data_IF_929032549945
#
_entry.id   IF_929032549945
#
_cell.length_a   1.000
_cell.length_b   1.000
_cell.length_c   1.000
_cell.angle_alpha   90.00
_cell.angle_beta   90.00
_cell.angle_gamma   90.00
#
_symmetry.space_group_name_H-M   'P 1'
#
loop_
_entity.id
_entity.type
_entity.pdbx_description
1 polymer ?
#
# COMPACT_ATOMS: atom_id res chain seq x y z
N UNK A 1 32.47 12.76 -13.97
CA UNK A 1 31.54 14.20 -14.93
C UNK A 1 30.38 13.67 -14.96
N UNK A 2 30.26 14.73 -13.58
CA UNK A 2 28.38 14.64 -13.07
C UNK A 2 27.42 14.96 -14.15
N UNK A 3 26.63 14.72 -14.85
CA UNK A 3 25.36 14.73 -15.60
C UNK A 3 24.37 14.76 -14.61
N UNK A 4 23.90 16.68 -13.61
CA UNK A 4 22.61 16.84 -13.06
C UNK A 4 21.80 16.87 -14.24
N UNK A 5 20.71 16.23 -14.15
CA UNK A 5 19.19 16.07 -15.14
C UNK A 5 18.48 16.94 -14.77
N UNK A 6 18.22 17.85 -15.35
CA UNK A 6 17.77 19.09 -15.01
C UNK A 6 16.23 18.82 -15.61
N UNK A 7 15.06 18.41 -14.48
CA UNK A 7 13.76 17.98 -15.03
C UNK A 7 12.60 18.76 -14.33
N UNK A 8 13.31 20.13 -13.66
CA UNK A 8 12.34 21.00 -12.90
C UNK A 8 11.89 22.08 -13.47
N UNK A 9 11.86 22.13 -15.13
CA UNK A 9 11.07 22.86 -15.68
C UNK A 9 9.85 22.94 -16.15
N UNK A 10 9.12 21.74 -16.72
CA UNK A 10 8.07 21.53 -17.52
C UNK A 10 6.82 21.36 -16.68
N UNK A 11 6.54 20.99 -15.69
CA UNK A 11 5.27 20.35 -14.51
C UNK A 11 4.43 21.57 -14.24
N UNK A 12 5.12 22.53 -13.96
CA UNK A 12 4.16 23.75 -13.50
C UNK A 12 3.44 24.24 -13.95
N UNK A 13 2.61 23.88 -15.30
CA UNK A 13 1.84 25.23 -16.00
C UNK A 13 0.47 24.56 -16.47
N UNK A 14 0.04 23.27 -16.09
CA UNK A 14 -0.97 22.47 -16.35
C UNK A 14 -2.19 22.51 -14.87
N UNK A 15 -1.84 22.68 -14.28
CA UNK A 15 -2.63 22.26 -12.63
C UNK A 15 -3.43 23.95 -12.20
N UNK A 16 -3.52 25.07 -13.22
CA UNK A 16 -4.81 26.30 -12.78
C UNK A 16 -5.90 26.22 -13.91
N UNK A 17 -6.44 25.22 -13.94
CA UNK A 17 -8.00 25.09 -14.82
C UNK A 17 -8.30 24.10 -15.05
N UNK A 18 -8.98 23.74 -13.77
CA UNK A 18 -10.22 23.20 -13.41
C UNK A 18 -10.88 23.08 -12.32
N UNK A 19 -10.70 24.40 -11.67
CA UNK A 19 -11.37 24.48 -10.79
C UNK A 19 -11.97 26.19 -10.54
N UNK A 20 -13.46 26.35 -11.79
CA UNK A 20 -14.23 26.97 -12.15
C UNK A 20 -15.16 26.87 -13.19
N UNK A 21 -16.20 25.99 -12.49
CA UNK A 21 -17.78 26.35 -13.28
C UNK A 21 -18.03 25.71 -11.90
N UNK A 22 -18.82 26.79 -11.18
CA UNK A 22 -20.24 26.14 -10.45
C UNK A 22 -20.41 27.92 -10.07
N UNK A 23 -21.27 28.48 -10.90
CA UNK A 23 -21.26 29.65 -10.33
C UNK A 23 -22.60 30.02 -9.15
N UNK A 24 -22.11 30.62 -8.15
CA UNK A 24 -22.68 31.85 -7.10
C UNK A 24 -22.78 33.01 -7.82
N UNK A 25 -23.39 33.73 -8.02
CA UNK A 25 -24.07 35.65 -8.29
C UNK A 25 -23.26 35.72 -6.42
N UNK A 26 -23.13 37.36 -6.71
CA UNK A 26 -22.92 37.61 -5.69
C UNK A 26 -23.82 38.49 -5.32
N UNK A 27 -23.89 38.72 -4.05
CA UNK A 27 -25.09 39.28 -3.32
C UNK A 27 -24.79 40.60 -2.29
N UNK A 28 -25.28 41.53 -3.05
CA UNK A 28 -24.41 42.89 -2.24
C UNK A 28 -24.99 43.39 -0.75
N UNK A 29 -24.38 43.42 -0.60
CA UNK A 29 -24.54 44.28 1.18
C UNK A 29 -24.51 45.71 1.19
N UNK A 30 -25.92 45.90 1.29
CA UNK A 30 -26.20 47.17 1.82
C UNK A 30 -26.22 47.36 3.05
N UNK A 31 -25.49 48.83 3.09
CA UNK A 31 -25.35 49.37 4.73
C UNK A 31 -26.37 50.21 4.71
N UNK A 32 -26.69 49.94 6.17
CA UNK A 32 -28.11 50.97 7.09
C UNK A 32 -26.84 50.61 8.30
N UNK A 33 -26.70 51.90 8.57
CA UNK A 33 -26.44 52.29 10.16
C UNK A 33 -27.75 52.89 11.17
N UNK A 34 -27.72 52.30 11.93
CA UNK A 34 -28.63 52.59 13.14
C UNK A 34 -28.36 52.22 14.78
N UNK A 35 -27.36 53.24 14.81
CA UNK A 35 -27.40 54.18 16.53
C UNK A 35 -28.41 53.61 17.46
N UNK A 36 -28.65 52.67 18.37
CA UNK A 36 -28.97 52.99 19.82
C UNK A 36 -28.05 52.57 21.25
N UNK A 37 -28.29 53.42 22.05
CA UNK A 37 -27.46 53.47 23.03
C UNK A 37 -28.62 52.61 23.81
N UNK A 38 -28.44 51.75 24.86
CA UNK A 38 -29.45 51.86 26.02
C UNK A 38 -27.79 51.60 27.31
N UNK A 39 -28.06 52.35 27.87
CA UNK A 39 -27.37 52.06 29.22
C UNK A 39 -27.86 51.40 30.51
N UNK A 40 -27.34 50.62 30.68
CA UNK A 40 -28.09 49.38 31.94
C UNK A 40 -27.12 49.66 33.12
N UNK A 41 -27.38 50.45 34.20
CA UNK A 41 -26.53 50.44 35.63
C UNK A 41 -25.83 49.09 35.85
N UNK A 42 -24.70 49.59 36.74
CA UNK A 42 -24.31 48.88 37.53
C UNK A 42 -24.81 48.85 39.01
N UNK A 43 -25.06 47.25 39.50
CA UNK A 43 -24.90 46.49 40.90
C UNK A 43 -23.69 46.07 41.30
N UNK A 44 -23.13 46.89 42.30
CA UNK A 44 -21.68 46.12 43.17
C UNK A 44 -22.78 45.20 43.83
N UNK A 45 -21.95 44.06 44.64
CA UNK A 45 -21.85 43.34 45.51
C UNK A 45 -21.23 42.33 44.94
N UNK A 46 -19.46 42.47 45.81
CA UNK A 46 -19.12 41.24 46.46
C UNK A 46 -18.93 39.89 46.29
N UNK A 47 -17.81 39.12 45.71
CA UNK A 47 -17.53 38.09 46.27
C UNK A 47 -16.21 37.89 45.35
N UNK A 48 -14.72 38.14 45.62
CA UNK A 48 -13.56 37.98 44.86
C UNK A 48 -13.18 36.51 45.72
N UNK A 49 -14.03 35.69 44.76
CA UNK A 49 -12.96 34.31 44.73
C UNK A 49 -12.00 34.35 43.52
N UNK A 50 -10.88 34.53 43.92
CA UNK A 50 -9.56 34.36 43.15
C UNK A 50 -9.78 32.53 42.71
N UNK A 51 -10.14 32.59 41.63
CA UNK A 51 -10.13 31.05 40.99
C UNK A 51 -8.46 31.50 40.54
N UNK A 52 -7.37 31.23 41.26
CA UNK A 52 -6.33 30.69 41.05
C UNK A 52 -6.53 29.54 39.74
N UNK A 53 -6.23 30.15 38.53
CA UNK A 53 -5.98 29.18 37.34
C UNK A 53 -4.73 28.79 37.67
N UNK A 54 -4.57 27.06 37.71
CA UNK A 54 -3.76 26.75 38.08
C UNK A 54 -3.07 26.35 36.87
N UNK A 55 -2.21 27.09 35.75
CA UNK A 55 -1.51 26.04 34.43
C UNK A 55 -1.04 25.18 34.92
N UNK A 56 -1.82 23.61 34.84
CA UNK A 56 -1.19 22.69 34.81
C UNK A 56 0.22 22.80 33.89
N UNK A 57 1.25 22.98 34.67
CA UNK A 57 2.49 22.80 34.07
C UNK A 57 2.09 20.83 33.46
N UNK A 58 2.38 21.34 31.97
CA UNK A 58 2.00 20.24 31.16
C UNK A 58 3.04 19.19 31.40
N UNK A 59 3.51 17.58 31.94
CA UNK A 59 4.60 17.03 32.59
C UNK A 59 5.30 16.42 31.34
N UNK A 60 6.69 17.45 31.50
CA UNK A 60 7.78 16.82 29.97
C UNK A 60 8.35 15.37 30.35
N UNK A 61 8.04 14.50 30.81
CA UNK A 61 8.52 13.13 31.04
C UNK A 61 9.90 13.69 31.57
N UNK A 62 10.45 14.81 31.80
CA UNK A 62 12.07 14.64 32.52
C UNK A 62 12.16 14.00 34.14
N UNK A 63 13.28 13.74 33.63
CA UNK A 63 14.04 13.13 35.25
C UNK A 63 13.34 12.21 35.83
N UNK A 64 12.42 11.53 35.20
CA UNK A 64 11.50 10.22 35.73
C UNK A 64 12.09 9.04 35.15
N UNK A 65 12.60 7.86 35.97
CA UNK A 65 12.92 6.53 35.63
C UNK A 65 11.33 6.02 35.19
N UNK A 66 11.10 5.62 33.98
CA UNK A 66 10.08 4.84 33.10
C UNK A 66 10.51 3.19 33.02
N UNK A 67 9.54 2.22 33.57
CA UNK A 67 9.92 1.42 33.24
C UNK A 67 8.88 0.74 32.14
N UNK A 68 9.15 -0.06 31.16
CA UNK A 68 8.68 -0.22 29.58
C UNK A 68 8.47 -1.97 29.92
N UNK A 69 7.30 -2.25 29.41
CA UNK A 69 6.59 -3.68 29.29
C UNK A 69 7.35 -4.66 27.84
N UNK A 70 7.31 -5.57 27.71
CA UNK A 70 7.85 -6.27 26.32
C UNK A 70 7.53 -5.38 25.50
N UNK A 71 6.05 -4.89 25.05
CA UNK A 71 5.81 -4.44 23.85
C UNK A 71 6.50 -2.41 23.90
N UNK A 72 7.11 -2.19 24.66
CA UNK A 72 7.69 -1.29 24.61
C UNK A 72 6.76 0.14 25.12
N UNK A 73 5.85 -0.22 25.96
CA UNK A 73 5.04 0.72 26.26
C UNK A 73 5.35 0.89 27.99
N UNK A 74 5.26 2.10 28.72
CA UNK A 74 4.93 2.98 29.56
C UNK A 74 4.31 3.59 30.16
N UNK A 75 4.17 3.78 31.39
CA UNK A 75 3.83 5.04 32.40
C UNK A 75 4.72 6.01 32.29
N UNK A 76 3.60 7.05 32.81
CA UNK A 76 4.88 8.21 33.86
C UNK A 76 4.19 8.19 35.06
N UNK A 77 4.89 8.00 36.26
CA UNK A 77 4.58 7.80 37.28
C UNK A 77 4.32 8.98 37.85
N UNK A 78 4.57 10.18 37.30
CA UNK A 78 3.84 11.42 37.79
C UNK A 78 2.35 12.00 37.08
N UNK A 79 2.28 11.70 35.76
CA UNK A 79 0.70 12.09 35.14
C UNK A 79 -0.01 11.14 34.69
N UNK A 80 0.74 9.57 34.87
CA UNK A 80 0.26 8.19 34.38
C UNK A 80 -0.25 8.59 32.59
N UNK A 81 0.42 9.44 31.92
CA UNK A 81 0.49 9.36 30.61
C UNK A 81 1.06 8.27 29.77
N UNK A 82 0.81 7.61 28.97
CA UNK A 82 1.44 6.80 28.29
C UNK A 82 2.84 7.39 27.79
N UNK A 83 3.95 6.47 27.72
CA UNK A 83 5.13 6.81 27.32
C UNK A 83 5.91 5.37 26.53
N UNK A 84 5.83 5.90 25.36
CA UNK A 84 6.68 4.91 24.23
C UNK A 84 8.23 4.79 24.31
N UNK A 85 8.73 3.29 24.27
CA UNK A 85 10.18 3.07 24.68
C UNK A 85 10.90 4.13 22.58
N UNK A 86 11.83 4.59 23.42
CA UNK A 86 12.81 5.23 22.20
C UNK A 86 13.19 4.08 21.43
N UNK A 87 12.94 4.32 19.97
CA UNK A 87 14.05 3.80 18.78
C UNK A 87 15.26 3.75 18.73
N UNK A 88 16.35 2.66 18.54
CA UNK A 88 17.56 2.97 18.94
C UNK A 88 18.38 3.31 17.79
N UNK A 89 18.67 4.06 17.48
CA UNK A 89 19.91 5.07 16.57
C UNK A 89 20.40 4.55 16.24
N UNK A 90 20.91 3.47 15.30
CA UNK A 90 22.49 2.99 14.46
C UNK A 90 22.84 4.20 13.94
N UNK A 91 24.45 4.06 13.21
CA UNK A 91 25.15 4.51 12.71
C UNK A 91 25.85 4.04 11.61
N UNK A 92 26.34 3.66 10.64
CA UNK A 92 27.30 2.65 10.51
C UNK A 92 27.04 1.80 9.87
N UNK A 93 25.86 1.12 9.84
CA UNK A 93 24.90 -0.37 9.45
C UNK A 93 24.43 -0.62 8.53
N UNK A 94 23.79 0.16 7.95
CA UNK A 94 22.48 0.13 7.09
C UNK A 94 22.45 0.98 5.77
N UNK A 95 22.80 0.37 5.04
CA UNK A 95 22.40 0.99 3.23
C UNK A 95 21.27 1.02 3.20
N UNK A 96 20.51 1.98 3.42
CA UNK A 96 18.94 1.40 3.24
C UNK A 96 18.23 2.40 1.60
N UNK A 97 19.20 2.92 0.98
CA UNK A 97 18.26 3.33 -0.07
C UNK A 97 19.47 2.93 -1.50
N UNK A 98 20.45 1.81 -0.93
CA UNK A 98 20.93 1.32 -1.72
C UNK A 98 22.18 2.01 -2.82
N UNK A 99 22.77 3.15 -2.11
CA UNK A 99 23.45 3.63 -2.48
C UNK A 99 24.94 3.33 -2.57
N UNK A 100 24.97 2.45 -1.62
CA UNK A 100 26.40 2.03 -0.97
C UNK A 100 27.20 3.10 -0.08
N UNK A 101 26.29 3.84 0.57
CA UNK A 101 26.90 4.55 1.72
C UNK A 101 25.93 3.72 2.80
N UNK A 102 26.14 4.69 4.21
CA UNK A 102 25.59 3.90 5.45
C UNK A 102 24.89 4.96 6.19
N UNK A 103 23.78 5.22 6.02
CA UNK A 103 22.71 6.38 7.34
C UNK A 103 22.66 6.46 8.33
N UNK A 104 22.22 6.90 8.96
CA UNK A 104 21.62 7.27 9.93
C UNK A 104 19.92 6.52 10.29
N UNK A 105 19.82 5.19 11.02
CA UNK A 105 18.69 4.41 10.95
C UNK A 105 18.18 4.26 12.22
N UNK A 106 16.79 4.05 12.64
CA UNK A 106 15.99 3.85 14.07
C UNK A 106 16.41 2.24 13.94
N UNK A 107 16.21 1.16 14.57
CA UNK A 107 16.05 0.20 14.82
C UNK A 107 14.42 0.47 15.52
N UNK A 108 13.72 -0.67 14.99
CA UNK A 108 12.14 -1.25 15.83
C UNK A 108 12.31 -2.58 15.85
N UNK A 109 11.66 -2.48 17.16
CA UNK A 109 12.08 -4.31 17.54
C UNK A 109 10.46 -4.67 18.45
N UNK A 110 9.91 -3.60 18.68
CA UNK A 110 8.37 -3.27 19.29
C UNK A 110 7.86 -2.35 19.25
N UNK A 111 6.21 -2.60 19.66
CA UNK A 111 5.11 -1.68 19.59
C UNK A 111 5.15 -0.36 19.95
N UNK A 112 6.15 0.10 21.39
CA UNK A 112 6.54 1.36 21.83
C UNK A 112 7.16 1.57 20.64
N UNK A 113 8.57 1.24 20.75
CA UNK A 113 9.28 1.50 19.51
C UNK A 113 8.74 2.41 18.15
N UNK A 114 7.95 2.00 17.46
CA UNK A 114 7.06 2.02 16.29
C UNK A 114 6.45 3.62 16.88
N UNK A 115 5.39 3.10 17.68
CA UNK A 115 4.94 4.70 18.10
C UNK A 115 5.55 5.98 18.79
N UNK A 116 6.74 5.23 18.97
CA UNK A 116 8.04 6.48 18.96
C UNK A 116 8.07 7.19 18.01
N UNK A 117 8.53 6.06 16.94
CA UNK A 117 8.93 6.66 15.97
C UNK A 117 8.01 7.43 14.87
N UNK A 118 6.51 7.12 15.40
CA UNK A 118 5.42 7.68 14.67
C UNK A 118 5.22 9.63 15.54
N UNK A 119 5.68 9.47 16.60
CA UNK A 119 5.69 10.56 17.24
C UNK A 119 6.84 11.57 16.66
N UNK A 120 8.16 10.99 16.64
CA UNK A 120 9.44 11.15 16.06
C UNK A 120 8.98 11.92 14.76
N UNK A 121 8.50 11.65 13.75
CA UNK A 121 7.80 12.11 13.04
C UNK A 121 6.90 13.02 12.67
N UNK A 122 5.85 13.09 13.80
CA UNK A 122 5.03 13.54 13.76
C UNK A 122 5.20 14.87 14.10
N UNK A 123 6.24 14.96 15.20
CA UNK A 123 6.65 15.76 16.11
C UNK A 123 5.58 15.93 17.42
N UNK A 124 5.03 15.08 17.90
CA UNK A 124 4.31 14.97 19.03
C UNK A 124 5.34 14.14 20.23
N UNK A 125 6.80 14.24 19.65
CA UNK A 125 7.57 13.41 21.13
C UNK A 125 7.38 14.41 21.95
N UNK A 126 7.29 15.00 23.33
CA UNK A 126 8.10 15.92 24.55
C UNK A 126 9.77 16.09 24.13
N UNK A 127 10.39 17.21 24.16
CA UNK A 127 11.44 17.48 24.23
C UNK A 127 12.68 17.03 22.98
N UNK A 128 11.96 16.02 22.48
CA UNK A 128 12.21 15.66 20.67
C UNK A 128 11.81 16.28 19.43
N UNK A 129 13.09 16.93 18.78
CA UNK A 129 13.02 17.48 17.60
C UNK A 129 12.11 16.70 16.20
N UNK A 130 11.03 16.80 15.75
CA UNK A 130 10.62 16.78 14.65
C UNK A 130 11.50 15.77 13.53
N UNK A 131 11.54 14.82 13.03
CA UNK A 131 12.23 14.34 12.04
C UNK A 131 11.58 13.78 10.74
N UNK A 132 10.96 14.50 10.01
CA UNK A 132 10.20 13.57 8.79
C UNK A 132 10.89 13.30 7.80
N UNK A 133 12.26 13.02 8.20
CA UNK A 133 13.20 12.58 6.68
C UNK A 133 14.59 11.05 7.59
N UNK A 134 13.67 11.20 8.89
CA UNK A 134 14.14 9.71 9.77
C UNK A 134 14.14 8.41 9.18
N UNK A 135 15.39 7.40 9.06
CA UNK A 135 15.29 6.34 8.27
C UNK A 135 14.99 5.43 9.56
N UNK A 136 14.26 4.44 9.25
CA UNK A 136 14.13 3.49 9.63
C UNK A 136 13.84 1.72 9.69
N UNK A 137 14.12 1.04 10.30
CA UNK A 137 14.45 -0.42 9.79
C UNK A 137 13.41 -1.15 10.92
N UNK A 138 12.62 -2.20 10.82
CA UNK A 138 12.35 -3.56 11.44
C UNK A 138 13.09 -4.62 11.89
N UNK A 139 13.46 -4.59 12.95
CA UNK A 139 14.11 -5.87 13.29
C UNK A 139 13.50 -6.83 13.71
N UNK A 140 12.25 -6.60 14.32
CA UNK A 140 11.08 -8.14 14.78
C UNK A 140 9.88 -7.93 13.64
N UNK A 141 9.10 -8.59 13.60
CA UNK A 141 7.75 -8.83 13.35
C UNK A 141 7.19 -7.45 15.01
N UNK A 142 6.40 -6.66 14.43
CA UNK A 142 5.63 -5.87 15.49
C UNK A 142 3.99 -6.41 15.65
N UNK A 143 3.81 -6.10 17.36
CA UNK A 143 2.22 -6.44 17.21
C UNK A 143 1.66 -5.65 18.30
N UNK A 144 0.98 -4.96 18.19
CA UNK A 144 -0.09 -3.82 18.70
C UNK A 144 -0.93 -4.18 19.38
N UNK A 145 -2.07 -4.99 18.99
CA UNK A 145 -3.20 -5.37 19.09
C UNK A 145 -3.37 -6.91 19.30
N UNK A 146 -2.70 -7.87 19.54
CA UNK A 146 -2.98 -9.31 19.50
C UNK A 146 -4.67 -9.81 19.08
N UNK A 147 -4.46 -10.31 17.78
CA UNK A 147 -5.89 -11.32 17.21
C UNK A 147 -6.76 -9.92 17.13
N UNK A 148 -6.79 -8.96 16.69
CA UNK A 148 -7.32 -7.44 16.39
C UNK A 148 -8.97 -7.94 15.78
N UNK A 149 -8.51 -8.61 14.51
CA UNK A 149 -9.73 -8.62 13.63
C UNK A 149 -11.21 -9.44 13.99
N UNK A 150 -10.47 -10.24 14.95
CA UNK A 150 -11.17 -11.97 15.40
C UNK A 150 -11.74 -11.22 16.76
N UNK A 151 -11.02 -10.43 17.69
CA UNK A 151 -11.73 -9.45 18.74
C UNK A 151 -12.35 -8.18 18.37
N UNK A 152 -13.07 -8.27 17.08
CA UNK A 152 -13.81 -7.10 16.83
C UNK A 152 -15.04 -7.27 17.13
N UNK A 153 -15.64 -6.51 18.19
CA UNK A 153 -17.37 -6.57 18.31
C UNK A 153 -18.32 -5.55 17.36
N UNK A 154 -19.49 -5.79 16.99
CA UNK A 154 -19.95 -4.99 16.19
C UNK A 154 -21.26 -4.77 16.75
N UNK A 155 -21.71 -3.31 16.77
CA UNK A 155 -22.94 -2.92 16.96
C UNK A 155 -24.38 -3.40 16.09
N UNK A 156 -25.26 -3.20 16.49
CA UNK A 156 -26.73 -3.82 15.16
C UNK A 156 -26.69 -2.74 13.82
N UNK A 157 -25.56 -1.94 13.43
CA UNK A 157 -25.74 -0.77 12.51
C UNK A 157 -24.41 -1.16 11.64
N UNK A 158 -23.58 -2.25 12.09
CA UNK A 158 -22.33 -2.48 11.89
C UNK A 158 -20.68 -1.68 12.48
N UNK A 159 -21.22 -1.08 13.38
CA UNK A 159 -20.06 0.06 13.65
C UNK A 159 -18.95 -0.96 15.26
N UNK A 160 -17.94 -0.89 14.96
CA UNK A 160 -17.25 -1.35 16.00
C UNK A 160 -17.59 -0.85 17.43
N UNK A 161 -17.97 -1.63 18.18
CA UNK A 161 -18.37 -1.32 19.44
C UNK A 161 -17.63 -1.54 20.47
N UNK A 162 -16.22 -2.17 20.57
CA UNK A 162 -15.53 -2.02 21.68
C UNK A 162 -14.26 -2.00 21.46
N UNK A 163 -14.00 -0.86 20.41
CA UNK A 163 -13.13 -0.04 20.18
C UNK A 163 -12.12 0.46 21.40
N UNK A 164 -12.43 0.78 22.29
CA UNK A 164 -12.09 0.91 23.76
C UNK A 164 -11.04 0.53 24.21
N UNK A 165 -11.59 -1.33 24.01
CA UNK A 165 -10.30 -1.70 24.37
C UNK A 165 -9.01 -2.25 23.59
N UNK A 166 -8.89 -1.47 22.46
CA UNK A 166 -7.33 -1.58 21.39
C UNK A 166 -6.99 -0.20 21.85
N UNK A 167 -5.14 -0.49 21.86
CA UNK A 167 -4.32 0.37 21.38
C UNK A 167 -5.00 1.05 20.21
N UNK A 168 -5.35 2.43 19.89
CA UNK A 168 -5.31 3.13 18.59
C UNK A 168 -4.05 3.58 18.06
N UNK A 169 -3.95 3.23 17.04
CA UNK A 169 -2.82 4.01 15.73
C UNK A 169 -3.02 5.02 16.15
N UNK A 170 -1.73 6.15 15.93
CA UNK A 170 -1.29 7.22 15.42
C UNK A 170 -0.45 7.01 13.37
N UNK A 171 -1.24 7.46 12.45
CA UNK A 171 -0.51 6.88 11.22
C UNK A 171 1.20 7.79 11.71
N UNK A 172 2.14 7.20 10.82
CA UNK A 172 3.54 7.77 10.61
C UNK A 172 3.41 8.65 9.59
N UNK A 173 3.10 9.80 9.95
CA UNK A 173 3.17 10.95 9.37
C UNK A 173 1.91 11.77 8.96
N UNK A 174 1.11 11.77 9.87
CA UNK A 174 -0.30 12.03 10.33
C UNK A 174 -0.57 13.03 9.72
N UNK A 175 -1.82 13.21 9.13
CA UNK A 175 -2.67 14.47 8.57
C UNK A 175 -3.40 15.08 9.61
N UNK A 176 -2.81 15.96 10.52
CA UNK A 176 -3.81 16.33 11.42
C UNK A 176 -4.19 18.09 11.48
N UNK A 177 -4.98 18.02 10.58
CA UNK A 177 -5.82 19.52 10.63
C UNK A 177 -5.07 19.90 9.75
N UNK A 178 -4.56 21.35 10.04
CA UNK A 178 -3.61 22.64 9.48
C UNK A 178 -2.03 22.06 9.26
N UNK A 179 -2.17 21.06 9.89
CA UNK A 179 -0.25 20.46 9.55
C UNK A 179 -0.81 19.35 8.78
N UNK A 180 -0.11 19.13 7.80
CA UNK A 180 0.31 18.43 6.54
C UNK A 180 2.04 17.52 6.59
N UNK A 181 2.01 16.64 7.79
CA UNK A 181 3.63 16.10 8.12
C UNK A 181 3.66 15.09 6.93
N UNK A 182 4.68 15.25 5.93
CA UNK A 182 5.11 13.90 4.92
C UNK A 182 6.03 13.26 5.10
N UNK A 183 6.50 12.33 4.91
CA UNK A 183 7.38 10.99 5.79
C UNK A 183 8.39 11.15 4.17
N UNK A 184 9.28 11.54 4.23
CA UNK A 184 10.50 12.23 3.30
C UNK A 184 12.12 11.08 3.67
N UNK A 185 11.29 10.10 4.21
CA UNK A 185 12.86 9.08 4.84
C UNK A 185 12.68 8.38 4.35
N UNK A 186 13.52 7.15 4.41
CA UNK A 186 13.32 5.06 3.84
C UNK A 186 12.81 4.52 5.32
N UNK A 187 11.34 4.14 4.97
CA UNK A 187 11.21 2.84 6.10
C UNK A 187 11.33 1.59 5.30
N UNK A 188 12.22 0.75 5.83
CA UNK A 188 12.34 -0.58 5.52
C UNK A 188 11.57 -1.70 6.05
N UNK A 189 10.64 -1.77 6.36
CA UNK A 189 10.24 -2.90 7.13
C UNK A 189 11.02 -4.80 7.17
N UNK A 190 11.78 -4.86 6.52
CA UNK A 190 13.26 -5.81 6.09
C UNK A 190 12.20 -7.02 6.31
N UNK A 191 11.01 -7.00 5.33
CA UNK A 191 10.18 -8.69 5.09
C UNK A 191 9.71 -8.77 6.53
N UNK A 192 9.51 -8.07 7.42
CA UNK A 192 8.41 -8.03 8.62
C UNK A 192 7.24 -7.14 8.32
N UNK A 193 6.58 -7.78 9.84
CA UNK A 193 4.82 -7.49 9.77
C UNK A 193 4.74 -6.36 11.23
N UNK A 194 3.79 -5.59 10.64
CA UNK A 194 3.32 -4.75 11.64
C UNK A 194 1.97 -5.29 11.12
N UNK A 195 1.17 -6.06 12.89
CA UNK A 195 -0.06 -6.16 13.55
C UNK A 195 -0.81 -5.23 14.51
N UNK A 196 -1.74 -5.86 14.44
CA UNK A 196 -3.07 -5.11 15.28
C UNK A 196 -2.81 -3.89 15.08
N UNK A 197 -2.63 -2.91 14.22
CA UNK A 197 -2.99 -1.15 13.77
C UNK A 197 -4.50 -1.33 13.78
N UNK A 198 -5.00 -0.47 14.86
CA UNK A 198 -6.18 0.05 15.28
C UNK A 198 -6.10 1.50 15.32
N UNK A 199 -7.35 1.80 13.99
CA UNK A 199 -7.96 3.20 13.78
C UNK A 199 -9.26 2.98 13.58
N UNK A 200 -10.34 3.92 14.36
CA UNK A 200 -11.23 4.17 13.79
C UNK A 200 -12.02 5.41 13.68
N UNK A 201 -12.28 6.46 13.00
CA UNK A 201 -12.04 7.63 13.28
C UNK A 201 -12.68 8.67 12.18
N UNK A 202 -12.50 9.88 11.77
CA UNK A 202 -13.28 10.68 11.33
C UNK A 202 -11.95 11.47 9.88
N UNK A 203 -10.83 10.97 10.36
CA UNK A 203 -9.69 11.62 9.78
C UNK A 203 -9.12 11.01 8.43
N UNK A 204 -8.36 11.98 7.57
CA UNK A 204 -8.05 11.62 6.46
C UNK A 204 -6.75 10.98 6.41
N UNK A 205 -6.05 10.11 5.22
CA UNK A 205 -4.81 9.23 5.23
C UNK A 205 -4.34 8.89 6.21
N UNK A 206 -5.25 7.65 6.25
CA UNK A 206 -5.31 6.52 7.09
C UNK A 206 -4.27 5.64 6.38
N UNK A 207 -3.49 4.74 7.24
CA UNK A 207 -2.63 3.69 7.32
C UNK A 207 -1.77 3.39 7.94
N UNK A 208 -0.52 2.71 7.73
CA UNK A 208 0.59 2.61 8.67
C UNK A 208 1.37 4.16 8.28
N UNK A 209 1.43 4.43 7.27
CA UNK A 209 1.46 6.02 6.94
C UNK A 209 0.53 6.72 6.63
N UNK A 210 0.40 8.32 6.92
CA UNK A 210 -0.64 9.15 6.16
C UNK A 210 -0.38 9.34 5.34
N UNK A 211 0.69 10.34 5.36
CA UNK A 211 1.28 10.86 4.05
C UNK A 211 2.84 10.72 3.56
N UNK A 212 3.32 10.56 2.21
CA UNK A 212 4.70 10.44 1.86
C UNK A 212 4.73 11.47 0.83
N UNK A 213 6.26 12.15 1.31
CA UNK A 213 6.85 12.74 -0.24
C UNK A 213 7.28 12.45 -1.31
N UNK A 214 7.76 13.20 -2.49
CA UNK A 214 8.61 12.41 -3.42
C UNK A 214 9.49 11.40 -3.41
N UNK A 215 10.18 11.60 -1.76
CA UNK A 215 11.71 11.09 -1.27
C UNK A 215 11.20 10.27 -0.36
N UNK A 216 9.90 10.04 -0.08
CA UNK A 216 9.76 9.38 0.77
C UNK A 216 9.59 7.57 0.03
N UNK A 217 10.54 6.61 1.24
CA UNK A 217 10.16 5.10 0.57
C UNK A 217 10.35 4.43 1.60
N UNK A 218 8.67 3.36 1.16
CA UNK A 218 8.21 2.64 1.96
C UNK A 218 8.52 1.01 1.43
N UNK A 219 9.26 0.28 2.21
CA UNK A 219 9.73 -0.78 1.93
C UNK A 219 9.59 -1.85 2.62
N UNK A 220 8.84 -3.33 1.49
CA UNK A 220 9.45 -4.40 2.56
C UNK A 220 8.82 -4.51 3.55
N UNK A 221 7.37 -4.30 3.92
CA UNK A 221 6.66 -4.38 4.89
C UNK A 221 5.43 -4.94 5.06
N UNK A 222 5.08 -5.77 5.87
CA UNK A 222 3.76 -6.34 5.50
C UNK A 222 2.28 -5.90 6.59
N UNK A 223 1.25 -5.01 6.45
CA UNK A 223 0.11 -4.59 7.87
C UNK A 223 -0.48 -5.90 7.72
N UNK A 224 -0.90 -6.23 8.53
CA UNK A 224 -1.61 -7.59 8.51
C UNK A 224 -2.60 -7.15 10.10
N UNK A 225 -3.60 -8.08 10.21
CA UNK A 225 -4.48 -8.37 11.46
C UNK A 225 -4.96 -6.46 11.77
N UNK A 226 -5.22 -5.79 10.97
CA UNK A 226 -5.04 -4.09 11.24
C UNK A 226 -6.67 -3.46 10.50
N UNK A 227 -6.80 -2.89 11.08
CA UNK A 227 -8.69 -2.48 11.17
C UNK A 227 -8.33 -0.90 10.79
N UNK A 228 -8.72 -0.20 9.52
CA UNK A 228 -8.84 0.87 9.80
C UNK A 228 -10.06 1.44 8.69
N UNK A 229 -10.64 2.21 9.84
CA UNK A 229 -11.88 3.05 9.20
C UNK A 229 -11.70 4.40 9.51
N UNK A 230 -11.44 5.36 8.58
CA UNK A 230 -11.44 6.64 7.98
C UNK A 230 -12.52 7.49 6.74
N UNK A 231 -12.02 7.93 6.82
CA UNK A 231 -13.41 9.63 5.70
C UNK A 231 -12.61 9.19 4.43
N UNK A 232 -11.05 9.81 4.32
CA UNK A 232 -11.03 9.50 3.20
C UNK A 232 -8.98 8.99 2.99
N UNK A 233 -9.10 8.55 1.38
CA UNK A 233 -7.61 8.29 1.44
C UNK A 233 -6.87 6.97 2.20
N UNK A 234 -7.39 6.02 2.50
CA UNK A 234 -7.62 4.92 3.29
C UNK A 234 -6.93 4.05 2.44
N UNK A 235 -5.53 4.19 2.91
CA UNK A 235 -4.76 2.52 2.71
C UNK A 235 -3.97 1.63 3.66
N UNK A 236 -3.68 0.14 3.68
CA UNK A 236 -3.24 -0.32 4.64
C UNK A 236 -1.55 0.04 4.79
N UNK A 237 -1.22 0.67 3.56
CA UNK A 237 0.33 0.79 4.20
C UNK A 237 0.49 2.34 3.94
N UNK A 238 0.01 3.38 3.09
CA UNK A 238 -0.68 5.02 3.16
C UNK A 238 -1.82 5.28 2.48
N UNK A 239 -2.21 6.46 3.39
CA UNK A 239 -3.25 6.57 2.90
C UNK A 239 -2.61 7.95 1.40
N UNK A 240 -1.73 8.46 1.65
CA UNK A 240 -1.26 9.77 0.50
C UNK A 240 -0.05 9.71 0.60
N UNK A 241 0.52 8.97 -0.85
CA UNK A 241 1.62 8.42 -1.53
C UNK A 241 1.89 9.88 -3.12
N UNK A 242 3.05 10.60 -2.48
CA UNK A 242 4.02 11.16 -3.66
C UNK A 242 5.52 10.13 -3.69
N UNK A 243 5.61 9.74 -3.08
CA UNK A 243 6.96 9.08 -2.91
C UNK A 243 6.90 7.40 -3.85
N UNK A 244 7.44 6.31 -2.44
CA UNK A 244 8.03 5.26 -3.54
C UNK A 244 7.31 4.18 -2.88
N UNK A 245 6.45 2.80 -2.80
CA UNK A 245 5.59 1.89 -2.30
C UNK A 245 6.19 0.89 -2.71
N UNK A 246 7.50 -0.04 -2.20
CA UNK A 246 7.65 -1.31 -2.60
C UNK A 246 7.54 -2.08 -2.05
N UNK A 247 7.64 -3.44 -2.53
CA UNK A 247 7.75 -5.05 -2.00
C UNK A 247 6.68 -4.71 -0.62
N UNK A 248 5.58 -4.33 -0.84
CA UNK A 248 4.45 -4.24 0.84
C UNK A 248 3.41 -4.88 0.35
N UNK A 249 2.36 -5.14 1.50
CA UNK A 249 1.41 -6.22 1.17
C UNK A 249 0.15 -5.66 2.51
N UNK A 250 -1.18 -5.87 2.04
CA UNK A 250 -1.87 -5.62 2.97
C UNK A 250 -2.80 -6.61 3.51
N UNK A 251 -3.31 -7.48 4.75
CA UNK A 251 -4.08 -8.10 4.88
C UNK A 251 -4.90 -7.91 5.94
N UNK A 252 -5.58 -6.78 5.86
CA UNK A 252 -5.95 -5.82 7.30
C UNK A 252 -7.40 -5.41 6.65
N UNK A 253 -8.31 -5.10 7.71
CA UNK A 253 -9.26 -5.08 6.91
C UNK A 253 -9.69 -3.32 6.72
N UNK A 254 -9.96 -2.50 5.73
CA UNK A 254 -10.27 -1.08 5.17
C UNK A 254 -11.71 -1.00 5.07
N UNK A 255 -11.65 0.13 5.50
CA UNK A 255 -13.08 1.54 5.25
C UNK A 255 -12.77 2.76 5.51
N UNK A 256 -13.75 3.19 4.08
CA UNK A 256 -13.56 4.62 4.14
C UNK A 256 -15.41 4.89 3.65
N UNK A 257 -15.83 6.47 4.76
CA UNK A 257 -16.87 6.63 4.95
C UNK A 257 -17.16 8.02 4.14
N UNK A 258 -16.35 8.63 3.57
CA UNK A 258 -16.90 10.01 2.93
C UNK A 258 -17.38 9.93 1.44
N UNK A 259 -18.40 10.43 1.36
CA UNK A 259 -19.05 10.51 0.00
C UNK A 259 -17.87 9.72 -1.29
N UNK A 260 -17.29 10.55 -2.17
CA UNK A 260 -15.81 10.73 -2.39
C UNK A 260 -14.88 10.03 -2.18
N UNK A 261 -14.99 9.20 -1.01
CA UNK A 261 -13.26 8.74 -0.49
C UNK A 261 -12.53 8.03 -1.45
N UNK A 262 -11.34 7.91 -1.75
CA UNK A 262 -10.51 7.22 -2.19
C UNK A 262 -9.92 5.94 -1.49
N UNK A 263 -10.09 4.78 -1.61
CA UNK A 263 -9.78 3.54 -0.97
C UNK A 263 -9.35 3.04 -1.45
N UNK A 264 -7.89 1.82 -1.01
CA UNK A 264 -7.06 1.04 -1.65
C UNK A 264 -6.53 -0.10 -0.63
N UNK A 265 -6.08 -1.17 -1.31
CA UNK A 265 -5.48 -2.12 -0.26
C UNK A 265 -4.45 -1.94 0.46
N UNK A 266 -3.25 -1.45 -0.22
CA UNK A 266 -2.13 -0.54 -0.36
C UNK A 266 -1.69 0.94 -0.16
N UNK A 267 -2.67 1.52 -0.54
CA UNK A 267 -2.69 3.33 -1.05
C UNK A 267 -4.23 3.81 -1.65
N UNK A 268 -4.59 4.54 -0.46
CA UNK A 268 -5.86 5.27 -0.50
C UNK A 268 -5.63 6.38 -2.04
N UNK A 269 -4.75 6.82 -2.10
CA UNK A 269 -4.48 7.98 -3.18
C UNK A 269 -3.36 8.12 -3.31
N UNK A 270 -2.41 7.65 -4.66
CA UNK A 270 -1.14 7.77 -5.32
C UNK A 270 -0.93 8.57 -6.00
N UNK A 271 -0.64 10.04 -5.26
CA UNK A 271 -0.38 10.98 -6.24
C UNK A 271 0.70 11.95 -6.61
N UNK A 272 1.16 11.55 -7.55
CA UNK A 272 2.93 11.16 -8.26
C UNK A 272 3.47 10.27 -8.03
N UNK A 273 3.35 9.35 -7.13
CA UNK A 273 3.95 8.14 -6.82
C UNK A 273 4.37 7.13 -6.90
N UNK A 274 4.85 5.85 -7.16
CA UNK A 274 5.50 4.67 -7.63
C UNK A 274 4.47 3.64 -6.46
N UNK A 275 3.81 2.70 -6.78
CA UNK A 275 3.17 1.30 -6.08
C UNK A 275 3.97 0.31 -7.35
N UNK A 276 5.19 -0.35 -6.59
CA UNK A 276 5.35 -1.62 -7.18
C UNK A 276 5.55 -2.98 -6.60
N UNK A 277 5.53 -3.74 -6.76
CA UNK A 277 5.65 -5.07 -6.23
C UNK A 277 4.47 -5.44 -4.58
N UNK A 278 4.05 -5.34 -5.05
CA UNK A 278 2.44 -5.28 -3.60
C UNK A 278 1.50 -6.06 -4.38
N UNK A 279 0.84 -6.12 -2.66
CA UNK A 279 -0.09 -7.15 -3.17
C UNK A 279 -1.30 -6.81 -1.87
N UNK A 280 -2.74 -7.66 -2.24
CA UNK A 280 -3.90 -6.92 -0.84
C UNK A 280 -4.68 -8.31 -0.83
N UNK A 281 -4.64 -8.72 0.39
CA UNK A 281 -5.26 -10.04 0.57
C UNK A 281 -6.68 -9.12 1.43
N UNK A 282 -6.46 -8.19 2.15
CA UNK A 282 -7.60 -7.44 3.22
C UNK A 282 -8.96 -7.50 2.23
N UNK A 283 -9.58 -6.87 3.07
CA UNK A 283 -10.70 -5.89 2.71
C UNK A 283 -10.15 -5.24 2.50
N UNK A 284 -11.39 -4.44 1.55
CA UNK A 284 -11.08 -3.13 1.21
C UNK A 284 -12.52 -2.08 0.92
N UNK A 285 -13.17 -1.67 2.06
CA UNK A 285 -14.99 -0.91 1.72
C UNK A 285 -15.41 0.48 1.60
N UNK A 286 -15.61 0.81 0.84
CA UNK A 286 -16.35 2.01 0.72
C UNK A 286 -18.17 2.35 1.43
N UNK A 287 -18.26 2.95 1.75
CA UNK A 287 -19.89 3.29 2.64
C UNK A 287 -20.42 4.27 1.67
N UNK A 288 -19.41 5.38 1.34
CA UNK A 288 -19.38 6.11 0.05
C UNK A 288 -20.14 6.29 -1.12
N UNK A 289 -21.19 7.60 -1.32
CA UNK A 289 -21.57 7.21 -2.42
C UNK A 289 -20.81 7.46 -4.05
N UNK A 290 -19.70 8.04 -4.16
CA UNK A 290 -19.18 8.12 -5.43
C UNK A 290 -17.48 8.38 -4.87
N UNK A 291 -17.55 6.93 -4.72
CA UNK A 291 -16.10 6.13 -3.60
C UNK A 291 -15.24 5.91 -4.89
N UNK A 292 -13.92 5.97 -4.89
CA UNK A 292 -13.29 5.29 -5.76
C UNK A 292 -12.11 4.60 -4.86
N UNK A 293 -12.73 2.97 -5.47
CA UNK A 293 -12.32 1.60 -4.54
C UNK A 293 -11.55 0.97 -5.32
N UNK A 294 -9.71 0.89 -4.82
CA UNK A 294 -9.36 -0.50 -5.45
C UNK A 294 -8.49 -1.12 -4.41
N UNK A 295 -7.96 -2.77 -5.11
CA UNK A 295 -7.67 -3.70 -4.54
C UNK A 295 -6.79 -3.43 -4.28
N UNK A 296 -5.59 -2.78 -4.77
CA UNK A 296 -4.21 -2.17 -4.65
C UNK A 296 -4.46 -0.56 -4.48
N UNK A 297 -5.39 -0.04 -4.76
CA UNK A 297 -5.31 1.88 -4.97
C UNK A 297 -6.36 2.33 -4.99
N UNK A 298 -6.79 3.67 -4.30
CA UNK A 298 -8.03 3.73 -4.53
C UNK A 298 -8.24 4.60 -5.85
N UNK A 299 -7.29 5.98 -6.01
CA UNK A 299 -7.02 6.71 -6.80
C UNK A 299 -5.41 6.81 -6.98
N UNK A 300 -4.70 6.50 -8.33
CA UNK A 300 -3.67 6.74 -8.82
C UNK A 300 -3.29 7.95 -10.29
N UNK A 301 -2.68 8.91 -9.83
CA UNK A 301 -2.19 9.76 -10.91
C UNK A 301 -1.17 9.05 -11.68
N UNK A 302 -0.54 8.24 -11.45
CA UNK A 302 1.55 7.87 -11.51
C UNK A 302 1.35 6.02 -11.39
N UNK A 303 2.37 5.52 -11.69
CA UNK A 303 2.88 4.44 -11.44
C UNK A 303 1.96 3.31 -10.59
N UNK A 304 1.83 2.15 -10.92
CA UNK A 304 1.18 0.91 -10.68
C UNK A 304 1.35 -0.37 -10.87
N UNK A 305 2.81 -1.02 -10.85
CA UNK A 305 3.41 -2.05 -11.07
C UNK A 305 3.35 -3.09 -10.94
N UNK A 306 3.48 -4.45 -11.22
CA UNK A 306 3.91 -5.81 -10.82
C UNK A 306 2.83 -6.17 -8.98
N UNK A 307 1.54 -5.64 -9.46
CA UNK A 307 1.11 -6.00 -8.14
C UNK A 307 -0.12 -6.64 -8.03
N UNK A 308 -0.58 -7.22 -7.08
CA UNK A 308 -2.20 -8.05 -7.30
C UNK A 308 -3.20 -8.15 -6.52
N UNK A 309 -4.07 -8.43 -6.34
CA UNK A 309 -5.35 -8.52 -5.25
C UNK A 309 -6.24 -9.58 -4.93
N UNK A 310 -6.27 -10.03 -4.26
CA UNK A 310 -6.67 -11.33 -3.91
C UNK A 310 -8.05 -11.41 -3.04
N UNK A 311 -7.74 -9.69 -2.37
CA UNK A 311 -8.79 -9.66 -1.42
C UNK A 311 -10.56 -8.85 -1.67
N UNK A 312 -11.25 -8.86 -1.30
CA UNK A 312 -12.40 -8.32 -1.23
C UNK A 312 -12.93 -6.72 -1.32
N UNK A 313 -13.64 -6.93 -2.45
CA UNK A 313 -13.09 -4.97 -2.75
C UNK A 313 -15.17 -4.72 -2.72
N UNK A 314 -15.37 -3.82 -2.38
CA UNK A 314 -16.60 -3.41 -2.18
C UNK A 314 -16.59 -2.18 -2.13
N UNK A 315 -18.25 -1.68 -2.64
CA UNK A 315 -18.55 0.00 -2.01
C UNK A 315 -20.53 -0.43 -1.94
N UNK A 316 -20.98 0.48 -0.86
CA UNK A 316 -22.46 0.76 -0.89
C UNK A 316 -23.20 1.14 -2.46
N UNK A 317 -22.86 2.18 -2.91
CA UNK A 317 -23.09 2.48 -3.97
C UNK A 317 -23.05 2.22 -5.45
N UNK A 318 -23.65 1.62 -6.09
CA UNK A 318 -23.40 1.82 -7.66
C UNK A 318 -22.99 2.39 -8.19
N UNK A 319 -22.77 4.12 -8.01
CA UNK A 319 -22.02 5.27 -8.39
C UNK A 319 -20.38 5.10 -8.14
N UNK A 320 -19.87 4.42 -6.92
CA UNK A 320 -18.50 4.04 -6.89
C UNK A 320 -17.63 3.42 -8.53
N UNK A 321 -16.72 3.97 -8.37
CA UNK A 321 -15.91 3.58 -9.48
C UNK A 321 -14.93 2.60 -8.58
N UNK A 322 -15.40 1.46 -8.72
CA UNK A 322 -14.57 -0.09 -8.49
C UNK A 322 -14.00 -1.21 -9.01
N UNK A 323 -12.63 -0.99 -8.89
CA UNK A 323 -11.80 -2.31 -9.51
C UNK A 323 -11.11 -3.26 -8.94
N UNK A 324 -10.86 -4.36 -9.35
CA UNK A 324 -9.38 -5.40 -8.83
C UNK A 324 -8.32 -4.81 -8.35
N UNK A 325 -7.78 -3.80 -9.11
CA UNK A 325 -6.62 -3.30 -9.05
C UNK A 325 -6.55 -1.21 -8.50
N UNK A 326 -7.09 0.02 -9.60
CA UNK A 326 -7.47 0.89 -8.57
C UNK A 326 -9.14 1.09 -9.71
N UNK A 327 -9.29 2.00 -8.75
CA UNK A 327 -10.97 2.74 -8.78
C UNK A 327 -10.81 3.63 -9.66
N UNK A 328 -9.96 4.29 -9.41
CA UNK A 328 -9.78 5.55 -10.25
C UNK A 328 -8.00 5.97 -10.73
N UNK A 329 -8.28 5.96 -12.24
CA UNK A 329 -6.66 5.65 -12.49
C UNK A 329 -6.94 6.94 -13.85
N UNK A 330 -5.45 7.70 -13.87
CA UNK A 330 -5.21 8.43 -14.89
C UNK A 330 -3.19 8.22 -14.95
N UNK A 331 -2.44 7.43 -14.22
CA UNK A 331 -1.20 6.71 -14.94
C UNK A 331 -1.35 5.41 -15.28
N UNK A 332 -0.17 4.63 -15.61
CA UNK A 332 0.20 3.46 -16.07
C UNK A 332 -0.01 2.13 -15.29
N UNK A 333 -0.89 1.47 -15.42
CA UNK A 333 -0.63 0.09 -14.48
C UNK A 333 -0.54 -0.85 -15.45
N UNK A 334 0.52 -1.66 -15.22
CA UNK A 334 1.28 -2.69 -15.91
C UNK A 334 1.44 -3.43 -15.10
N UNK A 335 1.58 -5.37 -15.74
CA UNK A 335 1.75 -6.56 -14.99
C UNK A 335 0.77 -6.56 -13.63
N UNK A 336 -0.22 -6.12 -13.47
CA UNK A 336 -1.39 -6.36 -12.15
C UNK A 336 -2.09 -7.03 -12.44
N UNK A 337 -2.61 -8.28 -11.50
CA UNK A 337 -3.29 -9.11 -11.32
C UNK A 337 -4.46 -8.94 -10.35
N UNK A 338 -5.91 -9.39 -10.23
CA UNK A 338 -6.52 -9.67 -9.65
C UNK A 338 -7.60 -10.78 -9.89
N UNK A 339 -8.04 -11.38 -8.17
CA UNK A 339 -8.56 -12.69 -8.11
C UNK A 339 -9.97 -12.21 -8.86
N UNK A 340 -10.31 -12.88 -10.22
CA UNK A 340 -12.02 -12.47 -10.98
C UNK A 340 -12.52 -14.27 -11.08
N UNK A 341 -13.76 -14.52 -11.66
CA UNK A 341 -14.33 -15.46 -11.52
C UNK A 341 -13.57 -16.11 -13.27
N UNK A 342 -13.64 -15.36 -13.87
CA UNK A 342 -13.05 -15.52 -15.44
C UNK A 342 -12.17 -14.75 -15.76
N UNK A 343 -11.23 -15.00 -16.66
CA UNK A 343 -9.60 -13.90 -16.96
C UNK A 343 -10.68 -13.49 -17.82
N UNK A 344 -9.57 -11.45 -18.08
CA UNK A 344 -10.11 -10.53 -18.62
C UNK A 344 -8.66 -10.09 -19.09
N UNK A 345 -9.26 -9.30 -19.90
CA UNK A 345 -8.06 -7.97 -20.52
C UNK A 345 -7.46 -6.91 -19.70
N UNK A 346 -8.55 -6.62 -18.33
CA UNK A 346 -8.08 -5.74 -17.03
C UNK A 346 -7.24 -6.33 -16.32
N UNK A 347 -6.72 -7.79 -16.42
CA UNK A 347 -5.60 -8.38 -15.31
C UNK A 347 -6.36 -9.58 -14.39
N UNK A 348 -7.95 -9.93 -14.89
CA UNK A 348 -8.48 -10.41 -14.10
C UNK A 348 -8.15 -11.89 -14.44
N UNK A 349 -7.80 -12.75 -13.27
CA UNK A 349 -7.14 -13.94 -12.78
C UNK A 349 -8.07 -14.81 -12.42
N UNK A 350 -7.90 -16.01 -12.92
CA UNK A 350 -9.00 -17.52 -11.81
C UNK A 350 -8.23 -17.73 -10.48
N UNK A 351 -8.93 -18.60 -10.18
CA UNK A 351 -8.00 -19.36 -8.40
C UNK A 351 -7.64 -20.16 -8.66
N UNK A 352 -7.66 -20.95 -10.21
CA UNK A 352 -6.49 -21.97 -11.01
C UNK A 352 -5.58 -21.21 -11.54
N UNK A 353 -5.24 -20.54 -12.07
CA UNK A 353 -4.26 -19.56 -12.61
C UNK A 353 -3.69 -18.65 -11.54
N UNK A 354 -3.94 -18.37 -9.58
CA UNK A 354 -3.30 -18.10 -8.71
C UNK A 354 -2.65 -19.23 -8.49
N UNK A 355 -3.10 -20.76 -7.50
CA UNK A 355 -3.07 -21.44 -7.67
C UNK A 355 -1.60 -22.48 -8.44
N UNK A 356 -1.58 -22.12 -9.57
CA UNK A 356 -0.57 -23.22 -10.68
C UNK A 356 0.61 -22.64 -10.34
N UNK A 357 0.66 -21.19 -9.71
CA UNK A 357 1.90 -20.26 -10.30
C UNK A 357 2.19 -19.59 -11.44
N UNK A 358 0.99 -19.56 -12.07
CA UNK A 358 0.68 -18.42 -13.64
C UNK A 358 1.32 -17.29 -13.16
N UNK A 359 0.44 -16.35 -12.02
CA UNK A 359 0.04 -15.33 -11.96
C UNK A 359 1.55 -15.09 -11.21
N UNK A 360 2.34 -15.60 -10.31
CA UNK A 360 3.57 -15.75 -9.47
C UNK A 360 5.06 -15.64 -10.65
N UNK A 361 4.77 -16.34 -11.89
CA UNK A 361 5.44 -16.52 -13.08
C UNK A 361 5.27 -15.01 -14.04
N UNK A 362 4.01 -14.66 -13.85
CA UNK A 362 3.81 -13.54 -14.66
C UNK A 362 4.54 -12.08 -13.83
N UNK A 363 4.17 -11.83 -13.06
CA UNK A 363 4.33 -10.95 -11.60
C UNK A 363 6.22 -11.11 -11.73
N UNK A 364 6.95 -11.89 -11.87
CA UNK A 364 8.33 -12.65 -12.21
C UNK A 364 9.18 -11.56 -13.02
N UNK A 365 8.14 -11.54 -14.49
CA UNK A 365 8.75 -10.96 -15.43
C UNK A 365 9.03 -9.51 -15.23
N UNK A 366 8.78 -9.13 -14.49
CA UNK A 366 8.69 -7.47 -14.26
C UNK A 366 7.89 -6.67 -15.42
N UNK A 367 7.90 -5.86 -15.42
CA UNK A 367 7.78 -5.07 -17.00
C UNK A 367 8.28 -3.71 -16.83
N UNK A 368 8.27 -3.14 -18.16
CA UNK A 368 9.20 -1.79 -18.87
C UNK A 368 8.00 -0.95 -19.14
N UNK A 369 8.29 0.35 -18.42
CA UNK A 369 7.53 1.32 -18.84
C UNK A 369 8.45 2.80 -19.62
N UNK A 370 8.13 3.43 -20.18
CA UNK A 370 8.50 3.92 -21.67
C UNK A 370 8.59 3.68 -22.83
N UNK A 371 9.60 4.39 -23.16
CA UNK A 371 9.93 3.47 -24.99
C UNK A 371 11.54 4.24 -25.26
N UNK A 372 12.30 3.55 -25.57
CA UNK A 372 13.90 3.83 -26.47
C UNK A 372 14.71 4.02 -25.10
N UNK A 373 15.54 5.16 -25.53
CA UNK A 373 16.15 5.39 -23.99
C UNK A 373 15.75 6.07 -22.31
N UNK A 374 14.54 6.62 -22.55
CA UNK A 374 14.05 6.53 -21.66
C UNK A 374 13.24 5.24 -20.69
N UNK A 375 13.17 4.24 -21.38
CA UNK A 375 12.88 3.15 -20.90
C UNK A 375 13.14 2.53 -19.48
N UNK A 376 12.20 2.10 -18.47
CA UNK A 376 13.21 2.13 -17.23
C UNK A 376 12.34 0.75 -16.81
N UNK A 377 13.22 -0.72 -16.60
CA UNK A 377 12.53 -1.28 -16.25
C UNK A 377 12.53 -1.95 -15.09
N UNK A 378 11.38 -2.34 -14.76
CA UNK A 378 10.90 -2.83 -12.76
C UNK A 378 11.33 -4.23 -12.68
N UNK A 379 12.28 -4.36 -11.95
CA UNK A 379 12.12 -6.01 -11.81
C UNK A 379 11.10 -6.85 -11.11
N UNK A 380 10.25 -7.87 -11.52
CA UNK A 380 9.57 -9.02 -10.81
C UNK A 380 10.33 -10.16 -9.66
N UNK A 381 11.57 -9.86 -9.59
CA UNK A 381 12.69 -10.95 -9.43
C UNK A 381 12.31 -11.07 -7.39
N UNK A 382 11.26 -10.54 -7.07
CA UNK A 382 10.84 -10.58 -5.45
C UNK A 382 9.51 -11.70 -5.58
N UNK A 383 9.06 -11.56 -6.86
CA UNK A 383 7.88 -12.85 -6.50
C UNK A 383 8.00 -14.53 -6.70
N UNK A 384 7.84 -15.06 -6.56
CA UNK A 384 7.74 -16.51 -6.03
C UNK A 384 6.66 -16.80 -5.27
N UNK A 385 6.45 -18.13 -5.28
CA UNK A 385 5.33 -18.97 -4.57
C UNK A 385 5.93 -20.63 -4.64
N UNK A 386 5.43 -21.20 -3.64
CA UNK A 386 5.59 -22.69 -3.02
C UNK A 386 4.72 -23.54 -3.87
N UNK A 387 4.94 -23.76 -4.90
CA UNK A 387 4.05 -24.72 -5.47
C UNK A 387 3.64 -26.57 -4.71
N UNK A 388 2.48 -26.47 -4.82
CA UNK A 388 2.42 -27.91 -4.86
C UNK A 388 1.99 -28.19 -2.85
N UNK A 389 1.71 -29.65 -2.45
CA UNK A 389 0.85 -30.03 -1.27
C UNK A 389 1.20 -28.79 -0.36
N UNK A 390 1.71 -28.57 0.54
CA UNK A 390 1.08 -27.90 1.77
C UNK A 390 2.41 -26.45 1.17
N UNK A 391 2.11 -26.01 0.31
CA UNK A 391 2.78 -24.55 -0.21
C UNK A 391 1.90 -23.49 -0.19
N UNK A 392 2.59 -22.75 -1.40
CA UNK A 392 1.75 -20.92 -1.17
C UNK A 392 0.57 -21.39 -2.06
N UNK A 393 -0.38 -20.71 -1.43
CA UNK A 393 -1.96 -20.76 -2.12
C UNK A 393 -1.69 -19.73 -3.40
N UNK A 394 -1.16 -18.54 -3.13
CA UNK A 394 -1.09 -17.19 -4.06
C UNK A 394 0.54 -16.71 -4.41
N UNK A 395 0.99 -16.21 -4.78
CA UNK A 395 2.10 -15.36 -5.14
C UNK A 395 2.78 -14.63 -3.98
N UNK A 396 3.66 -15.00 -3.49
CA UNK A 396 4.45 -13.99 -1.51
C UNK A 396 5.65 -13.39 -2.31
N UNK A 397 6.14 -12.39 -1.30
CA UNK A 397 7.64 -11.90 -1.82
C UNK A 397 8.51 -12.43 -1.22
N UNK A 398 9.38 -12.71 -2.19
CA UNK A 398 10.83 -13.00 -1.38
C UNK A 398 11.75 -12.46 -1.36
N UNK A 399 12.98 -12.54 -0.64
CA UNK A 399 14.09 -11.66 -0.61
C UNK A 399 14.50 -11.98 -2.31
N UNK A 400 14.96 -10.74 -2.93
CA UNK A 400 15.77 -10.48 -3.99
C UNK A 400 17.22 -11.29 -4.06
N UNK A 401 17.13 -11.51 -5.49
CA UNK A 401 18.12 -13.01 -5.60
C UNK A 401 18.01 -13.80 -4.94
N UNK A 402 16.71 -14.41 -4.02
CA UNK A 402 16.56 -15.78 -4.08
C UNK A 402 15.37 -16.62 -4.91
N UNK A 403 16.32 -17.63 -5.28
CA UNK A 403 16.04 -18.45 -6.34
C UNK A 403 14.89 -19.49 -5.57
N UNK A 404 15.07 -19.55 -4.40
CA UNK A 404 13.68 -20.67 -3.38
C UNK A 404 12.10 -19.97 -3.35
N UNK A 405 11.25 -21.07 -4.43
CA UNK A 405 10.28 -20.89 -4.46
C UNK A 405 9.75 -19.77 -5.92
N UNK A 406 11.31 -19.82 -6.63
CA UNK A 406 10.75 -19.33 -7.91
C UNK A 406 10.27 -20.07 -9.11
N UNK A 407 9.37 -19.48 -9.81
CA UNK A 407 8.19 -20.73 -10.55
C UNK A 407 8.59 -20.36 -11.75
N UNK A 408 8.43 -20.91 -12.66
CA UNK A 408 9.40 -21.36 -13.91
C UNK A 408 8.16 -21.69 -14.76
N UNK A 409 7.98 -21.20 -16.17
CA UNK A 409 6.99 -21.47 -16.92
C UNK A 409 7.50 -22.79 -17.48
N UNK A 410 7.39 -23.62 -18.31
CA UNK A 410 7.63 -25.07 -18.71
C UNK A 410 6.21 -25.72 -19.43
N UNK A 411 6.74 -26.04 -20.51
CA UNK A 411 5.81 -26.13 -21.56
C UNK A 411 6.03 -28.01 -21.95
N UNK A 412 4.58 -28.31 -21.16
CA UNK A 412 4.32 -30.06 -21.43
C UNK A 412 4.06 -30.10 -22.65
N UNK A 413 4.99 -31.00 -24.10
CA UNK A 413 4.88 -31.42 -25.16
C UNK A 413 4.23 -32.55 -25.65
N UNK A 414 2.89 -32.88 -25.74
CA UNK A 414 2.76 -34.25 -26.15
C UNK A 414 2.85 -34.26 -27.00
N UNK A 415 4.21 -33.98 -27.35
CA UNK A 415 4.28 -35.19 -28.52
C UNK A 415 4.96 -34.35 -29.96
N UNK A 416 4.59 -33.35 -30.78
CA UNK A 416 4.61 -32.79 -32.14
C UNK A 416 5.20 -31.43 -31.91
N UNK A 417 6.26 -31.63 -32.93
CA UNK A 417 7.00 -30.36 -33.35
C UNK A 417 6.03 -29.56 -33.49
N UNK A 418 6.20 -28.18 -33.37
CA UNK A 418 4.97 -27.06 -33.46
C UNK A 418 3.62 -26.58 -32.57
N UNK A 419 3.25 -27.87 -32.24
CA UNK A 419 1.93 -28.09 -31.20
C UNK A 419 3.15 -28.05 -29.67
N UNK A 420 2.58 -27.24 -29.11
CA UNK A 420 2.89 -26.76 -27.78
C UNK A 420 1.99 -27.12 -26.75
N UNK A 421 2.25 -28.14 -25.83
CA UNK A 421 1.38 -28.87 -24.99
C UNK A 421 0.68 -27.51 -23.97
N UNK A 422 -0.28 -28.28 -23.10
CA UNK A 422 -0.80 -27.11 -21.79
C UNK A 422 0.63 -26.59 -21.01
N UNK A 423 0.31 -25.51 -20.63
CA UNK A 423 1.69 -24.92 -19.62
C UNK A 423 1.51 -25.31 -18.98
N UNK A 424 2.65 -25.61 -18.07
CA UNK A 424 3.26 -26.13 -16.54
C UNK A 424 3.64 -25.35 -16.01
N UNK A 425 3.44 -24.83 -14.26
CA UNK A 425 4.58 -24.10 -13.60
C UNK A 425 4.78 -25.19 -12.72
N UNK A 426 6.47 -24.76 -12.72
CA UNK A 426 6.99 -25.14 -11.53
C UNK A 426 8.19 -24.89 -11.02
N UNK A 427 9.00 -25.20 -10.25
CA UNK A 427 10.24 -24.90 -9.54
C UNK A 427 11.21 -25.23 -10.44
N UNK A 428 11.46 -25.77 -11.37
CA UNK A 428 12.33 -26.33 -12.15
C UNK A 428 12.78 -25.33 -13.66
N UNK A 429 13.84 -24.41 -13.91
CA UNK A 429 13.99 -24.60 -14.75
C UNK A 429 14.59 -25.60 -15.86
N UNK A 430 14.83 -26.62 -15.58
CA UNK A 430 15.99 -27.70 -16.25
C UNK A 430 15.05 -28.51 -16.91
N UNK A 431 13.93 -28.18 -17.43
CA UNK A 431 13.22 -29.12 -18.41
C UNK A 431 13.85 -28.89 -19.21
N UNK A 432 14.26 -29.81 -19.91
CA UNK A 432 14.78 -30.38 -21.19
C UNK A 432 13.48 -29.32 -22.53
N UNK A 433 14.46 -28.58 -23.65
CA UNK A 433 13.49 -28.05 -24.73
C UNK A 433 12.66 -29.83 -25.12
N UNK A 434 11.54 -30.08 -24.93
CA UNK A 434 10.84 -31.39 -25.45
C UNK A 434 11.94 -32.02 -26.89
N UNK A 435 12.20 -33.45 -26.71
CA UNK A 435 11.96 -34.12 -27.86
C UNK A 435 10.66 -34.09 -28.66
N UNK A 436 10.88 -32.89 -29.79
CA UNK A 436 9.23 -33.35 -30.32
C UNK A 436 9.20 -34.81 -31.31
N UNK A 437 8.18 -35.73 -31.52
CA UNK A 437 7.70 -36.45 -32.27
C UNK A 437 7.56 -36.01 -33.31
N UNK A 438 8.05 -36.62 -34.52
CA UNK A 438 7.72 -36.20 -35.36
C UNK A 438 6.44 -36.75 -36.09
N UNK A 439 5.59 -35.95 -36.41
CA UNK A 439 4.04 -35.91 -36.89
C UNK A 439 3.89 -36.94 -38.05
N UNK A 440 2.35 -38.12 -37.14
CA UNK A 440 2.22 -38.99 -37.38
C UNK A 440 0.85 -39.31 -38.21
N UNK A 441 0.56 -39.46 -39.72
CA UNK A 441 -1.14 -39.77 -39.94
C UNK A 441 -0.67 -41.33 -40.71
N UNK A 442 -1.21 -42.15 -39.55
CA UNK A 442 -1.16 -43.85 -39.83
C UNK A 442 -2.74 -44.14 -40.30
N UNK A 443 -3.34 -43.38 -39.84
CA UNK A 443 -4.98 -43.54 -40.29
C UNK A 443 -5.14 -42.71 -41.84
N UNK A 444 -4.92 -41.31 -42.06
CA UNK A 444 -4.66 -40.89 -43.60
C UNK A 444 -5.85 -39.84 -42.99
N UNK A 445 -6.33 -39.79 -42.45
CA UNK A 445 -7.59 -38.71 -42.21
C UNK A 445 -6.98 -37.28 -42.25
N UNK A 446 -5.66 -37.17 -43.05
CA UNK A 446 -5.32 -35.99 -42.85
C UNK A 446 -4.81 -35.00 -41.50
N UNK A 447 -4.75 -35.68 -40.70
CA UNK A 447 -4.54 -35.10 -39.10
C UNK A 447 -3.55 -35.59 -38.89
N UNK A 448 -2.53 -34.76 -37.78
CA UNK A 448 -1.76 -35.74 -36.74
C UNK A 448 -2.14 -36.60 -35.74
N UNK A 449 -1.66 -37.99 -35.89
CA UNK A 449 -2.41 -38.99 -34.93
C UNK A 449 -2.09 -38.62 -33.32
N UNK A 450 -1.06 -37.65 -33.11
CA UNK A 450 -0.93 -37.37 -31.55
C UNK A 450 -1.68 -35.68 -31.49
N UNK A 451 -1.54 -35.03 -31.98
CA UNK A 451 -1.71 -33.47 -31.80
C UNK A 451 -3.19 -33.45 -32.25
N UNK A 452 -3.42 -33.62 -33.38
CA UNK A 452 -4.88 -33.53 -34.09
C UNK A 452 -4.72 -32.33 -34.92
N UNK A 453 -3.32 -31.88 -35.14
CA UNK A 453 -3.30 -30.69 -36.12
C UNK A 453 -3.55 -30.99 -37.47
N UNK A 454 -4.63 -30.11 -38.06
CA UNK A 454 -4.50 -30.33 -39.43
C UNK A 454 -3.57 -30.28 -40.57
N UNK A 455 -2.57 -31.58 -41.23
CA UNK A 455 -1.26 -31.34 -42.45
C UNK A 455 -1.53 -30.16 -43.40
N UNK A 456 -2.82 -29.65 -43.73
CA UNK A 456 -2.98 -28.65 -44.42
C UNK A 456 -2.09 -27.31 -44.47
N UNK A 457 -2.51 -27.35 -42.30
CA UNK A 457 -2.55 -25.59 -41.38
C UNK A 457 -0.30 -26.18 -40.97
N UNK A 458 0.05 -27.28 -40.97
CA UNK A 458 0.97 -27.65 -40.99
C UNK A 458 2.41 -27.18 -42.27
N UNK A 459 1.72 -27.35 -43.24
CA UNK A 459 2.66 -26.98 -44.53
C UNK A 459 2.64 -25.42 -45.00
N UNK A 460 1.78 -24.45 -43.94
CA UNK A 460 1.44 -22.84 -43.99
C UNK A 460 2.51 -22.62 -42.88
N UNK A 461 2.43 -23.67 -41.63
CA UNK A 461 3.47 -23.13 -40.50
C UNK A 461 4.65 -23.80 -40.88
N UNK A 462 5.42 -24.55 -41.69
CA UNK A 462 6.63 -24.98 -42.03
C UNK A 462 7.48 -24.06 -42.80
N UNK A 463 6.39 -23.25 -43.59
CA UNK A 463 6.81 -22.01 -44.57
C UNK A 463 6.99 -21.11 -43.85
N UNK A 464 6.76 -20.84 -42.70
CA UNK A 464 7.45 -19.90 -41.77
C UNK A 464 8.48 -19.81 -40.95
N UNK A 465 8.82 -21.19 -40.48
CA UNK A 465 10.02 -21.80 -40.05
C UNK A 465 10.75 -21.87 -40.83
N UNK A 466 10.93 -21.98 -41.74
CA UNK A 466 12.21 -21.90 -42.52
C UNK A 466 12.39 -20.23 -43.58
N UNK A 467 11.57 -19.64 -43.08
CA UNK A 467 12.04 -18.00 -43.30
C UNK A 467 12.29 -17.58 -42.20
N UNK A 468 12.92 -17.80 -40.95
CA UNK A 468 13.11 -17.46 -39.48
C UNK A 468 14.50 -17.90 -39.26
N UNK A 469 14.94 -18.84 -39.87
CA UNK A 469 16.59 -19.41 -40.69
C UNK A 469 17.21 -18.41 -41.28
#
# INVERSE_FOLDING_TARGET
MRKKISWIKRGLAVMLSVCMVFGVAPIQAGAEENDSEIAVQANDSAGKTEQQSTEEEECKHEGVEITFNSNGFGNCPKCNATVYQPAVETTDKYDIDDDSMKENVYEISNAGQLYWFAGLVNGTLDGVEQNTLANAVLTANITVNENLLDSLQYDTEGNVSNGSDFITWTPIADWMGNRTTQYSGTFDGNNKTVSGLYFNGDSTCIGLFGSSESDGNIKNVGVVDSYFKGNDHVGGVCGNNAGTITNCYNAGNLTAIESSATIGGICGYNNGGTIANCYNTGTVTATGTVASVGGVCGCSTELILNCYNIGTVTAASSDADISGICGYNFGPIKNCYYLADTEDENGGKTTAQFVSGEVAYLLSQGCTVGEGEDAVTYSGSVWGQALGGNGDTYPVLKKAGDVENTVYRNETYPGCEGNPGDLVYSYSNTQKAPAYAEHTDEDLDGKCDVCKLDFKTFEQLGKLITKVK
#
